data_IF_619212427018
#
_entry.id   IF_619212427018
#
_cell.length_a   1.000
_cell.length_b   1.000
_cell.length_c   1.000
_cell.angle_alpha   90.00
_cell.angle_beta   90.00
_cell.angle_gamma   90.00
#
_symmetry.space_group_name_H-M   'P 1'
#
loop_
_entity.id
_entity.type
_entity.pdbx_description
1 polymer ?
#
# COMPACT_ATOMS: atom_id res chain seq x y z
N UNK A 1 -3.55 24.21 -13.43
CA UNK A 1 -3.72 25.23 -13.31
C UNK A 1 -4.72 26.22 -11.66
N UNK A 2 -5.67 25.44 -11.73
CA UNK A 2 -6.11 25.98 -10.40
C UNK A 2 -5.85 26.09 -8.87
N UNK A 3 -5.65 24.95 -8.89
CA UNK A 3 -4.88 24.53 -7.41
C UNK A 3 -3.39 25.16 -7.64
N UNK A 4 -2.60 25.57 -8.04
CA UNK A 4 -0.96 26.30 -8.27
C UNK A 4 -1.88 27.64 -8.15
N UNK A 5 -2.30 28.08 -8.71
CA UNK A 5 -3.00 29.80 -8.77
C UNK A 5 -3.75 30.04 -6.93
N UNK A 6 -4.35 29.08 -6.44
CA UNK A 6 -5.21 28.92 -5.39
C UNK A 6 -4.08 29.04 -4.33
N UNK A 7 -3.04 28.30 -4.25
CA UNK A 7 -2.01 28.19 -4.01
C UNK A 7 -0.45 29.26 -3.58
N UNK A 8 -0.95 29.88 -4.84
CA UNK A 8 0.08 31.10 -5.35
C UNK A 8 -0.82 32.29 -4.33
N UNK A 9 -2.29 32.34 -3.96
CA UNK A 9 -3.27 33.38 -3.73
C UNK A 9 -2.62 32.89 -1.67
N UNK A 10 -2.45 31.85 -1.42
CA UNK A 10 -2.57 31.63 0.16
C UNK A 10 -1.14 31.89 0.44
N UNK A 11 -0.30 31.65 -0.45
CA UNK A 11 1.40 32.14 -0.06
C UNK A 11 1.16 33.72 0.16
N UNK A 12 0.66 34.26 -0.36
CA UNK A 12 0.82 35.58 -0.53
C UNK A 12 -0.25 36.38 0.81
N UNK A 13 -1.15 35.85 1.14
CA UNK A 13 -2.06 35.65 2.28
C UNK A 13 -1.61 35.45 3.50
N UNK A 14 -0.85 34.44 3.66
CA UNK A 14 -0.59 34.00 4.61
C UNK A 14 0.71 34.76 5.46
N UNK A 15 1.47 35.39 4.23
CA UNK A 15 2.71 36.54 4.93
C UNK A 15 3.92 35.11 4.66
N UNK A 16 5.22 35.96 4.70
CA UNK A 16 6.28 35.46 4.97
C UNK A 16 6.65 35.00 6.07
N UNK A 17 7.25 33.46 6.62
CA UNK A 17 7.32 32.44 7.68
C UNK A 17 6.05 31.43 7.89
N UNK A 18 4.82 31.56 7.14
CA UNK A 18 3.62 31.21 7.43
C UNK A 18 3.03 30.08 6.09
N UNK A 19 4.23 29.84 5.03
CA UNK A 19 3.81 28.95 3.97
C UNK A 19 5.66 28.51 3.79
N UNK A 20 5.59 27.24 3.37
CA UNK A 20 6.06 26.37 2.77
C UNK A 20 5.92 25.65 1.96
N UNK A 21 6.75 25.89 0.59
CA UNK A 21 6.58 24.87 -0.61
C UNK A 21 7.54 23.90 -0.81
N UNK A 22 7.23 22.78 -0.93
CA UNK A 22 7.96 21.54 -1.21
C UNK A 22 8.21 20.81 -2.62
N UNK A 23 9.16 21.21 -3.78
CA UNK A 23 8.97 21.06 -5.04
C UNK A 23 9.48 19.53 -5.10
N UNK A 24 9.05 18.45 -5.52
CA UNK A 24 9.30 16.95 -5.54
C UNK A 24 9.61 16.89 -7.20
N UNK A 25 11.06 16.82 -7.39
CA UNK A 25 10.83 15.95 -8.91
C UNK A 25 11.84 15.21 -9.04
N UNK A 26 11.89 14.62 -10.26
CA UNK A 26 12.28 13.11 -10.64
C UNK A 26 14.01 13.53 -11.01
N UNK A 27 15.05 13.60 -10.64
CA UNK A 27 16.30 13.55 -11.26
C UNK A 27 16.75 12.25 -12.02
N UNK A 28 16.34 11.69 -13.39
CA UNK A 28 16.83 10.50 -13.98
C UNK A 28 18.18 9.88 -13.70
N UNK A 29 19.01 8.88 -13.86
CA UNK A 29 20.03 8.37 -13.61
C UNK A 29 20.09 7.65 -14.83
N UNK A 30 21.01 8.10 -16.13
CA UNK A 30 21.40 7.16 -17.59
C UNK A 30 22.13 5.75 -16.79
N UNK A 31 21.48 5.04 -16.81
CA UNK A 31 22.17 3.77 -16.51
C UNK A 31 23.53 3.67 -17.11
N UNK A 32 23.48 3.83 -18.51
CA UNK A 32 24.72 3.48 -19.45
C UNK A 32 25.88 4.41 -19.03
N UNK A 33 25.46 5.46 -18.76
CA UNK A 33 26.30 6.44 -18.72
C UNK A 33 26.81 6.84 -16.85
N UNK A 34 25.95 6.71 -15.64
CA UNK A 34 25.74 6.66 -14.66
C UNK A 34 25.29 8.81 -14.23
N UNK A 35 25.25 9.33 -15.49
CA UNK A 35 24.93 10.57 -15.76
C UNK A 35 23.16 11.20 -14.93
N UNK A 36 23.79 11.79 -14.11
CA UNK A 36 22.56 12.85 -13.45
C UNK A 36 21.94 13.55 -14.11
N UNK A 37 20.74 13.80 -15.02
CA UNK A 37 20.41 14.64 -15.57
C UNK A 37 19.25 15.93 -15.20
N UNK A 38 19.77 16.93 -14.84
CA UNK A 38 19.01 17.76 -13.93
C UNK A 38 18.13 18.68 -14.35
N UNK A 39 18.09 18.85 -16.14
CA UNK A 39 17.47 18.99 -16.79
C UNK A 39 15.65 19.39 -16.67
N UNK A 40 14.82 18.04 -16.32
CA UNK A 40 13.82 18.03 -16.12
C UNK A 40 13.12 18.78 -14.68
N UNK A 41 14.43 18.76 -13.98
CA UNK A 41 13.81 19.63 -12.32
C UNK A 41 13.75 21.14 -12.66
N UNK A 42 14.74 21.64 -13.49
CA UNK A 42 14.80 23.01 -14.09
C UNK A 42 13.96 23.44 -15.05
N UNK A 43 13.37 22.92 -15.42
CA UNK A 43 12.18 22.80 -16.56
C UNK A 43 10.78 22.62 -15.24
N UNK A 44 10.58 21.86 -14.50
CA UNK A 44 10.00 21.78 -13.50
C UNK A 44 9.55 22.69 -12.77
N UNK A 45 10.54 23.73 -12.10
CA UNK A 45 10.86 24.63 -11.31
C UNK A 45 10.69 25.75 -12.03
N UNK A 46 11.27 25.99 -13.19
CA UNK A 46 10.51 27.27 -14.42
C UNK A 46 9.07 27.45 -14.36
N UNK A 47 8.25 25.86 -14.56
CA UNK A 47 6.92 25.96 -14.76
C UNK A 47 6.24 26.60 -13.30
N UNK A 48 6.54 25.80 -12.06
CA UNK A 48 6.38 26.44 -11.13
C UNK A 48 6.31 27.94 -10.71
N UNK A 49 7.62 28.16 -10.71
CA UNK A 49 7.57 30.08 -10.96
C UNK A 49 6.78 30.57 -12.02
N UNK A 50 6.76 30.25 -13.11
CA UNK A 50 5.76 31.08 -13.92
C UNK A 50 4.11 31.00 -13.71
N UNK A 51 3.88 30.45 -12.49
CA UNK A 51 2.64 30.68 -11.86
C UNK A 51 2.46 30.61 -10.63
N UNK A 52 3.41 31.68 -10.14
CA UNK A 52 3.73 32.72 -9.35
C UNK A 52 4.49 31.46 -7.72
N UNK A 53 4.70 30.90 -7.80
CA UNK A 53 5.01 30.03 -6.66
C UNK A 53 6.53 29.79 -7.13
N UNK A 54 7.56 29.75 -5.73
CA UNK A 54 9.08 29.53 -5.71
C UNK A 54 9.16 28.11 -4.56
N UNK A 55 9.56 27.07 -4.91
CA UNK A 55 10.17 26.34 -3.75
C UNK A 55 10.99 26.90 -2.86
N UNK A 56 10.57 26.69 -1.37
CA UNK A 56 11.49 26.89 -0.58
C UNK A 56 12.98 25.67 -0.51
N UNK A 57 12.09 24.13 -0.56
CA UNK A 57 12.91 23.20 -0.79
C UNK A 57 12.72 22.72 -1.69
N UNK A 58 13.69 21.98 -2.50
CA UNK A 58 13.57 21.17 -4.05
C UNK A 58 14.03 19.35 -3.52
N UNK A 59 13.11 18.94 -3.61
CA UNK A 59 13.11 17.64 -3.27
C UNK A 59 13.51 16.51 -4.79
N UNK A 60 14.71 16.41 -4.77
CA UNK A 60 14.99 15.45 -6.00
C UNK A 60 15.21 13.86 -5.51
N UNK A 61 13.88 13.23 -6.04
CA UNK A 61 14.10 11.83 -6.16
C UNK A 61 15.13 11.47 -7.48
N UNK A 62 15.93 10.83 -7.05
CA UNK A 62 16.70 9.68 -8.27
C UNK A 62 17.05 8.15 -7.92
N UNK A 63 18.22 7.59 -8.25
CA UNK A 63 17.93 6.28 -7.75
C UNK A 63 19.24 6.23 -6.65
N UNK A 64 20.13 6.82 -7.49
CA UNK A 64 21.61 7.04 -6.24
C UNK A 64 21.33 8.66 -5.69
N UNK A 65 22.20 8.97 -4.88
CA UNK A 65 22.74 9.58 -3.99
C UNK A 65 23.28 10.71 -4.87
N UNK A 66 22.56 12.24 -5.16
CA UNK A 66 22.84 13.67 -6.14
C UNK A 66 24.31 13.62 -5.53
N UNK A 67 24.98 13.80 -6.53
CA UNK A 67 26.32 14.18 -6.57
C UNK A 67 26.70 15.96 -6.25
N UNK A 68 27.50 16.48 -5.47
CA UNK A 68 27.60 17.86 -5.29
C UNK A 68 27.60 18.27 -6.30
N UNK A 69 28.17 18.23 -7.40
CA UNK A 69 28.29 19.12 -8.61
C UNK A 69 26.74 19.11 -9.48
N UNK A 70 25.95 18.14 -9.31
CA UNK A 70 24.53 17.93 -9.85
C UNK A 70 23.68 19.07 -8.42
N UNK A 71 24.18 19.03 -7.07
CA UNK A 71 23.28 19.60 -6.15
C UNK A 71 23.36 21.30 -6.38
N UNK A 72 24.72 21.91 -6.90
CA UNK A 72 25.30 23.12 -7.30
C UNK A 72 24.70 23.52 -8.66
N UNK A 73 24.38 23.07 -9.55
CA UNK A 73 23.96 23.15 -10.62
C UNK A 73 22.38 23.46 -10.29
N UNK A 74 22.22 22.53 -9.98
CA UNK A 74 20.32 22.85 -9.40
C UNK A 74 20.12 23.93 -8.77
N UNK A 75 20.81 24.59 -7.84
CA UNK A 75 20.72 25.88 -6.60
C UNK A 75 20.74 26.78 -8.03
N UNK A 76 22.03 26.38 -8.59
CA UNK A 76 22.24 27.93 -9.77
C UNK A 76 20.66 28.53 -10.43
N UNK A 77 20.44 27.05 -11.24
CA UNK A 77 19.32 27.03 -12.38
C UNK A 77 18.19 26.92 -11.75
N UNK A 78 17.69 26.56 -10.53
CA UNK A 78 16.44 26.62 -9.16
C UNK A 78 16.56 27.91 -8.79
N UNK A 79 17.43 28.64 -8.42
CA UNK A 79 17.29 29.82 -7.40
C UNK A 79 16.92 28.98 -5.71
N UNK A 80 17.77 27.82 -5.83
CA UNK A 80 16.86 27.73 -4.41
C UNK A 80 18.43 27.44 -4.02
N UNK A 81 18.66 27.70 -2.58
CA UNK A 81 20.09 27.44 -1.38
C UNK A 81 20.05 26.10 -1.47
N UNK A 82 21.44 25.71 -1.62
CA UNK A 82 22.08 24.33 -1.97
C UNK A 82 21.95 23.20 -0.57
N UNK A 83 21.48 23.80 0.95
CA UNK A 83 21.03 23.28 2.07
C UNK A 83 19.57 23.23 1.50
N UNK A 84 18.72 23.50 0.91
CA UNK A 84 17.60 23.39 1.16
C UNK A 84 17.11 22.22 0.03
N UNK A 85 18.16 22.06 -1.32
CA UNK A 85 18.21 20.99 -1.80
C UNK A 85 18.31 19.47 -1.46
N UNK A 86 17.00 19.02 -1.63
CA UNK A 86 17.17 17.35 -0.54
C UNK A 86 17.16 16.20 -1.53
N UNK A 87 17.83 15.69 -1.55
CA UNK A 87 18.37 14.21 -2.21
C UNK A 87 17.21 12.98 -1.71
N UNK A 88 16.59 12.47 -2.72
CA UNK A 88 15.46 11.15 -2.20
C UNK A 88 16.13 10.11 -2.96
N UNK A 89 17.18 9.60 -2.47
CA UNK A 89 17.57 7.99 -3.55
C UNK A 89 16.74 7.25 -3.38
N UNK A 90 16.81 5.81 -3.70
CA UNK A 90 16.53 4.67 -3.10
C UNK A 90 17.07 4.10 -2.21
N UNK A 91 15.83 3.65 -1.46
CA UNK A 91 16.01 3.08 -0.05
C UNK A 91 15.88 1.79 0.35
N UNK A 92 16.32 1.19 1.09
CA UNK A 92 16.30 -0.40 0.96
C UNK A 92 14.26 -0.31 1.64
N UNK A 93 14.02 0.55 2.42
CA UNK A 93 12.37 0.07 3.18
C UNK A 93 11.89 1.68 3.54
N UNK A 94 10.80 1.91 3.47
CA UNK A 94 10.05 3.01 3.99
C UNK A 94 10.28 3.73 5.21
N UNK A 95 10.66 2.67 6.15
CA UNK A 95 11.09 3.53 7.26
C UNK A 95 12.26 4.32 7.24
N UNK A 96 13.38 3.80 6.01
CA UNK A 96 14.47 4.45 6.43
C UNK A 96 14.52 6.59 5.27
N UNK A 97 13.62 6.36 5.37
CA UNK A 97 13.29 7.92 4.23
C UNK A 97 12.78 9.14 5.66
N UNK A 98 12.41 9.00 6.88
CA UNK A 98 12.71 9.96 7.68
C UNK A 98 14.17 9.90 8.41
N UNK A 99 14.89 9.32 8.07
CA UNK A 99 16.24 8.84 8.19
C UNK A 99 17.36 10.12 7.69
N UNK A 100 16.79 9.37 6.03
CA UNK A 100 17.10 10.42 4.96
C UNK A 100 17.51 12.00 4.89
N UNK A 101 15.89 12.50 6.02
CA UNK A 101 15.32 13.61 5.62
C UNK A 101 15.99 14.36 6.96
N UNK A 102 16.25 13.87 8.10
CA UNK A 102 17.27 13.77 9.08
C UNK A 102 18.60 13.67 8.68
N UNK A 103 19.19 13.06 7.91
CA UNK A 103 20.66 13.35 7.73
C UNK A 103 21.30 14.45 6.92
N UNK A 104 20.43 15.24 6.22
CA UNK A 104 20.77 15.99 5.18
C UNK A 104 19.41 17.12 5.49
N UNK A 105 19.07 17.01 7.18
CA UNK A 105 18.91 18.46 8.01
C UNK A 105 17.21 18.97 7.32
N UNK A 106 16.63 18.19 6.87
CA UNK A 106 15.52 18.97 5.99
C UNK A 106 14.11 19.59 6.79
N UNK A 107 14.09 18.78 7.80
CA UNK A 107 13.21 19.35 9.29
C UNK A 107 13.87 20.88 9.48
N UNK A 108 14.97 21.14 9.76
CA UNK A 108 15.81 22.58 10.36
C UNK A 108 15.05 23.50 9.21
N UNK A 109 15.52 23.13 7.72
CA UNK A 109 14.84 23.91 6.75
C UNK A 109 13.46 24.33 6.50
N UNK A 110 12.85 23.06 7.14
CA UNK A 110 11.36 23.83 6.89
C UNK A 110 10.70 24.28 8.40
N UNK A 111 11.49 23.96 9.70
CA UNK A 111 11.17 24.73 10.65
C UNK A 111 12.33 26.65 10.50
N UNK A 112 13.36 26.57 9.99
CA UNK A 112 13.78 28.18 9.48
C UNK A 112 12.65 28.74 8.29
N UNK A 113 12.02 27.87 7.43
CA UNK A 113 11.01 28.50 6.34
C UNK A 113 9.59 28.96 7.12
N UNK A 114 9.54 28.40 7.98
CA UNK A 114 7.83 28.51 8.72
C UNK A 114 8.48 29.13 10.27
N UNK A 115 9.49 29.81 10.63
CA UNK A 115 10.01 30.71 12.18
C UNK A 115 9.62 29.72 13.02
N UNK A 116 9.66 28.47 12.85
CA UNK A 116 9.46 27.38 14.21
C UNK A 116 10.74 26.63 14.92
N UNK A 117 11.87 27.23 14.83
CA UNK A 117 13.05 26.72 15.46
C UNK A 117 12.79 27.43 16.65
N UNK A 118 12.12 28.37 17.40
CA UNK A 118 11.95 28.32 18.73
C UNK A 118 10.76 27.41 19.51
N UNK A 119 10.11 26.51 18.89
CA UNK A 119 9.66 25.60 19.11
C UNK A 119 9.59 24.58 18.97
N UNK A 120 10.66 23.88 18.19
CA UNK A 120 10.80 22.71 17.59
C UNK A 120 11.99 21.57 18.60
N UNK A 121 11.12 20.42 18.98
CA UNK A 121 11.80 19.45 20.14
C UNK A 121 12.68 18.84 19.08
N UNK A 122 13.45 18.14 19.24
CA UNK A 122 14.57 16.83 18.60
C UNK A 122 13.63 16.20 17.64
N UNK A 123 13.51 15.35 16.62
CA UNK A 123 12.98 14.09 16.24
C UNK A 123 12.66 13.19 16.77
N UNK A 124 12.17 12.21 17.65
CA UNK A 124 12.36 11.06 17.94
C UNK A 124 12.19 9.71 16.95
N UNK A 125 13.11 9.73 16.18
CA UNK A 125 13.07 8.64 15.75
C UNK A 125 13.85 6.98 16.08
N UNK A 126 13.42 7.14 17.20
CA UNK A 126 14.16 5.50 18.14
C UNK A 126 13.22 4.62 17.37
N UNK A 127 12.51 4.31 17.14
CA UNK A 127 10.95 3.77 16.45
C UNK A 127 11.72 3.37 15.32
N UNK A 128 11.56 4.12 14.54
CA UNK A 128 12.15 4.65 13.01
C UNK A 128 13.09 3.87 12.71
N UNK A 129 14.33 4.14 13.71
CA UNK A 129 15.30 3.58 13.31
C UNK A 129 15.38 2.25 13.47
N UNK A 130 15.00 1.67 14.51
CA UNK A 130 14.86 0.26 14.89
C UNK A 130 14.29 -0.41 14.10
N UNK A 131 12.88 -0.42 13.62
CA UNK A 131 12.32 -0.83 12.86
C UNK A 131 13.18 -0.90 11.46
N UNK A 132 13.57 0.12 10.65
CA UNK A 132 14.04 0.36 9.82
C UNK A 132 15.31 -0.67 9.47
N UNK A 133 15.84 -0.60 10.71
CA UNK A 133 17.27 -1.70 10.70
C UNK A 133 16.68 -3.10 10.96
N UNK A 134 16.14 -3.77 11.51
CA UNK A 134 15.50 -5.13 11.58
C UNK A 134 15.01 -5.11 10.45
N UNK A 135 13.63 -4.52 9.45
CA UNK A 135 13.19 -4.86 8.37
C UNK A 135 14.68 -5.53 7.41
N UNK A 136 15.95 -4.72 7.52
CA UNK A 136 17.24 -4.80 6.79
C UNK A 136 17.66 -6.51 6.59
N UNK A 137 17.80 -6.78 8.55
CA UNK A 137 18.17 -7.90 8.02
C UNK A 137 17.63 -9.00 8.75
N UNK A 138 16.10 -9.01 8.21
CA UNK A 138 15.23 -9.94 8.23
C UNK A 138 15.78 -11.36 7.24
N UNK A 139 15.85 -12.32 7.30
CA UNK A 139 16.08 -13.70 6.38
C UNK A 139 15.26 -14.63 6.39
N UNK A 140 14.46 -15.22 7.75
CA UNK A 140 13.89 -16.12 7.85
C UNK A 140 12.13 -15.72 6.71
N UNK A 141 11.67 -16.52 5.76
CA UNK A 141 10.39 -15.87 5.39
C UNK A 141 9.52 -16.63 6.29
N UNK A 142 8.30 -15.75 5.77
CA UNK A 142 6.88 -15.93 5.76
C UNK A 142 6.15 -16.08 4.64
N UNK A 143 5.76 -17.00 3.88
CA UNK A 143 5.43 -17.28 2.59
C UNK A 143 3.63 -17.02 2.84
N UNK A 144 3.20 -15.86 2.68
CA UNK A 144 1.39 -15.80 2.19
C UNK A 144 1.07 -15.76 0.92
N UNK A 145 0.68 -17.38 0.61
CA UNK A 145 -0.39 -16.68 -0.94
C UNK A 145 -1.52 -15.74 -0.79
N UNK A 146 -1.65 -14.85 -1.57
CA UNK A 146 -2.49 -13.86 -2.15
C UNK A 146 -3.15 -13.99 -2.88
N UNK A 147 -4.45 -14.80 -2.84
CA UNK A 147 -5.41 -15.12 -3.80
C UNK A 147 -6.19 -14.47 -4.40
N UNK A 148 -5.68 -13.80 -5.51
CA UNK A 148 -6.79 -12.54 -5.73
C UNK A 148 -7.08 -12.71 -7.12
N UNK A 149 -7.71 -11.21 -7.86
CA UNK A 149 -8.16 -11.17 -9.33
C UNK A 149 -7.11 -10.77 -9.60
N UNK A 150 -6.35 -9.85 -9.13
CA UNK A 150 -5.04 -8.42 -9.62
C UNK A 150 -3.91 -8.53 -9.30
N UNK A 151 -3.48 -9.78 -9.48
CA UNK A 151 -2.02 -10.16 -9.17
C UNK A 151 -1.14 -9.52 -10.05
N UNK A 152 -1.01 -8.89 -10.93
CA UNK A 152 -0.41 -8.41 -11.69
C UNK A 152 0.00 -6.80 -11.54
N UNK A 153 -1.24 -6.26 -10.54
CA UNK A 153 -1.12 -5.04 -10.02
C UNK A 153 -1.18 -4.87 -8.65
N UNK A 154 0.60 -4.86 -8.25
CA UNK A 154 0.45 -4.66 -6.60
C UNK A 154 0.11 -3.54 -6.07
N UNK A 155 -0.25 -2.83 -7.09
CA UNK A 155 -1.12 -1.10 -5.63
C UNK A 155 -2.66 -1.79 -5.66
N UNK A 156 -3.22 -2.53 -6.39
CA UNK A 156 -4.49 -2.98 -6.04
C UNK A 156 -4.67 -3.50 -4.72
N UNK A 157 -3.37 -4.14 -4.18
CA UNK A 157 -3.31 -4.79 -2.79
C UNK A 157 -1.94 -4.27 -1.70
N UNK A 158 -2.17 -2.59 -2.28
CA UNK A 158 -0.37 -2.30 -0.97
C UNK A 158 -1.28 -1.70 0.03
N UNK A 159 -2.18 -1.57 0.37
CA UNK A 159 -2.80 -1.42 1.70
C UNK A 159 -2.64 -2.69 2.36
N UNK A 160 -2.80 -3.94 1.88
CA UNK A 160 -3.12 -5.57 2.39
C UNK A 160 -1.40 -5.78 2.89
N UNK A 161 -0.46 -5.46 1.21
CA UNK A 161 0.77 -5.47 1.47
C UNK A 161 1.57 -5.14 2.75
N UNK A 162 0.92 -4.11 2.94
CA UNK A 162 1.86 -2.99 4.51
C UNK A 162 1.62 -3.27 5.64
N UNK A 163 0.18 -3.79 5.25
CA UNK A 163 -0.36 -4.56 7.03
C UNK A 163 0.40 -5.73 7.27
N UNK A 164 0.63 -6.50 6.12
CA UNK A 164 1.50 -7.87 6.06
C UNK A 164 2.65 -7.73 6.62
N UNK A 165 3.34 -6.79 5.68
CA UNK A 165 4.76 -6.41 6.10
C UNK A 165 5.00 -5.50 7.71
N UNK A 166 4.43 -4.75 8.03
CA UNK A 166 4.31 -4.61 9.58
C UNK A 166 4.33 -5.93 10.44
N UNK A 167 3.10 -5.84 10.40
CA UNK A 167 3.20 -7.51 10.99
C UNK A 167 4.24 -9.05 11.02
N UNK A 168 4.90 -8.71 9.78
CA UNK A 168 6.25 -9.48 9.63
C UNK A 168 7.09 -9.30 10.29
N UNK A 169 7.16 -7.55 10.05
CA UNK A 169 8.76 -7.10 10.76
C UNK A 169 8.02 -7.48 12.36
N UNK A 170 7.21 -7.31 12.51
CA UNK A 170 6.75 -7.40 14.41
C UNK A 170 7.26 -8.72 14.23
N UNK A 171 7.00 -10.05 13.91
CA UNK A 171 7.25 -11.23 14.13
C UNK A 171 8.46 -11.63 14.13
N UNK A 172 9.18 -10.95 13.30
CA UNK A 172 10.91 -11.05 13.31
C UNK A 172 11.47 -12.07 12.11
N UNK A 173 10.03 -11.81 10.67
CA UNK A 173 9.85 -12.50 9.82
C UNK A 173 9.78 -11.37 8.14
N UNK A 174 10.85 -12.30 7.59
CA UNK A 174 10.68 -11.30 5.86
C UNK A 174 9.32 -12.07 5.27
N UNK A 175 8.57 -10.90 4.67
CA UNK A 175 7.75 -11.12 3.84
C UNK A 175 8.03 -11.95 2.86
N UNK A 176 7.36 -13.13 2.44
CA UNK A 176 7.52 -13.56 0.63
C UNK A 176 5.86 -13.52 0.54
N UNK A 177 5.25 -12.98 -0.29
CA UNK A 177 3.96 -13.06 -0.90
C UNK A 177 3.84 -13.68 -1.99
N UNK A 178 3.26 -14.46 -2.06
CA UNK A 178 3.14 -15.43 -3.70
C UNK A 178 1.58 -14.67 -4.20
N UNK A 179 1.59 -14.38 -5.59
CA UNK A 179 0.97 -14.29 -6.31
C UNK A 179 -0.18 -14.99 -7.01
N UNK A 180 -1.61 -15.50 -6.78
CA UNK A 180 -2.23 -16.61 -7.03
C UNK A 180 -3.07 -15.83 -7.31
N UNK A 181 -3.46 -16.09 -9.21
CA UNK A 181 -4.76 -15.40 -9.59
C UNK A 181 -5.74 -16.60 -9.16
N UNK A 182 -7.04 -15.79 -9.15
CA UNK A 182 -7.86 -17.08 -8.51
C UNK A 182 -8.40 -17.96 -9.86
N UNK A 183 -8.47 -17.49 -10.92
CA UNK A 183 -9.00 -17.81 -12.02
C UNK A 183 -7.92 -19.39 -12.60
N UNK A 184 -6.55 -18.81 -11.94
CA UNK A 184 -5.82 -19.92 -12.49
C UNK A 184 -5.92 -21.62 -11.85
N UNK A 185 -6.85 -21.11 -10.79
CA UNK A 185 -6.64 -22.47 -9.47
C UNK A 185 -8.47 -22.90 -10.17
N UNK A 186 -8.78 -22.69 -11.14
CA UNK A 186 -10.24 -23.56 -11.57
C UNK A 186 -10.29 -24.44 -12.77
N UNK A 187 -10.92 -25.16 -12.66
CA UNK A 187 -10.84 -26.26 -13.40
C UNK A 187 -10.82 -26.02 -14.98
N UNK A 188 -11.24 -24.76 -15.49
CA UNK A 188 -11.49 -24.37 -16.76
C UNK A 188 -10.02 -24.47 -17.26
N UNK A 189 -8.84 -23.53 -16.46
CA UNK A 189 -7.84 -23.04 -16.73
C UNK A 189 -7.21 -24.80 -16.49
N UNK A 190 -7.20 -25.35 -15.60
CA UNK A 190 -7.03 -26.61 -15.75
C UNK A 190 -6.87 -27.54 -17.49
N UNK A 191 -8.06 -27.10 -17.92
CA UNK A 191 -7.87 -27.80 -19.23
C UNK A 191 -7.81 -26.91 -20.57
N UNK A 192 -7.71 -25.54 -20.21
CA UNK A 192 -7.15 -24.71 -21.08
C UNK A 192 -5.93 -24.77 -21.07
N UNK A 193 -4.97 -24.32 -20.02
CA UNK A 193 -3.89 -24.40 -19.79
C UNK A 193 -3.21 -25.00 -18.53
N UNK A 194 -2.92 -26.50 -18.31
CA UNK A 194 -2.04 -27.28 -17.69
C UNK A 194 -1.28 -26.49 -16.85
N UNK A 195 -0.55 -25.83 -17.51
CA UNK A 195 1.13 -25.15 -17.00
C UNK A 195 0.82 -24.07 -16.03
N UNK A 196 0.22 -23.35 -15.81
CA UNK A 196 -0.47 -22.13 -15.36
C UNK A 196 -1.30 -22.76 -14.35
N UNK A 197 -2.41 -23.85 -14.12
CA UNK A 197 -2.87 -24.16 -13.13
C UNK A 197 -2.01 -25.08 -12.57
N UNK A 198 -1.24 -25.87 -13.05
CA UNK A 198 -0.06 -26.47 -12.07
C UNK A 198 0.79 -25.43 -11.55
N UNK A 199 1.13 -24.84 -11.77
CA UNK A 199 1.72 -23.04 -11.20
C UNK A 199 1.51 -22.42 -10.02
N UNK A 200 0.06 -22.02 -10.25
CA UNK A 200 -0.99 -21.67 -8.98
C UNK A 200 -1.07 -22.19 -8.04
N UNK A 201 -1.69 -23.13 -8.10
CA UNK A 201 -1.70 -24.53 -7.08
C UNK A 201 -0.29 -25.39 -6.84
N UNK A 202 1.02 -25.22 -7.12
CA UNK A 202 2.35 -24.87 -6.75
C UNK A 202 2.23 -23.91 -5.52
N UNK A 203 2.25 -22.90 -6.01
CA UNK A 203 2.62 -21.43 -5.06
C UNK A 203 1.45 -21.75 -4.26
N UNK A 204 0.12 -21.91 -3.92
CA UNK A 204 -0.95 -22.17 -3.06
C UNK A 204 -0.16 -22.96 -2.01
N UNK A 205 -0.16 -24.21 -2.49
CA UNK A 205 0.38 -25.47 -1.47
C UNK A 205 1.95 -24.94 -1.06
N UNK A 206 2.64 -24.25 -1.36
CA UNK A 206 4.02 -23.85 -1.29
C UNK A 206 3.98 -22.74 -0.13
N UNK A 207 2.80 -22.27 0.65
CA UNK A 207 2.69 -20.87 1.22
C UNK A 207 2.30 -21.98 2.61
N UNK A 208 2.66 -20.62 3.70
CA UNK A 208 2.75 -21.17 5.31
C UNK A 208 1.25 -20.53 5.66
N UNK A 209 0.63 -19.66 4.86
CA UNK A 209 -1.02 -19.14 5.19
C UNK A 209 -1.65 -18.85 3.53
N UNK A 210 -2.56 -18.62 3.90
CA UNK A 210 -3.77 -18.31 2.91
C UNK A 210 -4.26 -17.30 2.88
N UNK A 211 -4.16 -15.93 1.77
CA UNK A 211 -4.84 -15.04 2.73
C UNK A 211 -5.54 -14.90 1.07
N UNK A 212 -7.29 -14.28 1.17
CA UNK A 212 -8.00 -14.02 0.21
C UNK A 212 -8.90 -12.51 0.62
N UNK A 213 -8.23 -11.42 0.21
CA UNK A 213 -8.60 -10.09 -0.02
C UNK A 213 -9.77 -10.06 -0.15
N UNK A 214 -10.65 -8.51 -0.15
CA UNK A 214 -12.25 -8.47 -0.57
C UNK A 214 -11.71 -8.09 -2.18
N UNK A 215 -13.01 -7.88 -2.52
CA UNK A 215 -13.33 -8.28 -3.86
C UNK A 215 -14.85 -7.85 -4.37
N UNK A 216 -15.15 -7.95 -5.75
CA UNK A 216 -16.46 -8.07 -5.73
C UNK A 216 -16.13 -8.60 -7.59
N UNK A 217 -18.05 -8.94 -8.07
CA UNK A 217 -17.83 -10.02 -9.36
C UNK A 217 -17.92 -11.52 -8.79
N UNK A 218 -18.00 -12.18 -10.16
CA UNK A 218 -18.40 -13.71 -10.25
C UNK A 218 -16.31 -13.89 -10.49
N UNK A 219 -16.11 -13.22 -11.50
CA UNK A 219 -14.65 -13.54 -11.73
C UNK A 219 -13.93 -14.03 -10.55
N UNK A 220 -12.90 -15.62 -10.87
CA UNK A 220 -12.50 -16.15 -9.75
C UNK A 220 -12.51 -16.51 -8.43
N UNK A 221 -14.09 -16.29 -8.67
CA UNK A 221 -15.11 -17.03 -7.24
C UNK A 221 -14.91 -18.45 -7.11
N UNK A 222 -14.64 -19.31 -7.81
CA UNK A 222 -14.64 -20.74 -7.49
C UNK A 222 -13.23 -21.27 -6.65
N UNK A 223 -12.10 -20.51 -7.92
CA UNK A 223 -10.55 -20.38 -7.72
C UNK A 223 -10.62 -19.83 -5.87
N UNK A 224 -11.65 -19.13 -5.17
CA UNK A 224 -10.93 -18.22 -4.03
C UNK A 224 -12.04 -19.94 -3.39
N UNK A 225 -12.99 -20.52 -3.45
CA UNK A 225 -13.52 -21.02 -2.77
C UNK A 225 -12.63 -22.47 -2.56
N UNK A 226 -11.98 -22.87 -3.82
CA UNK A 226 -11.07 -23.98 -3.82
C UNK A 226 -9.63 -23.47 -2.76
N UNK A 227 -9.35 -22.63 -3.03
CA UNK A 227 -8.13 -22.01 -1.91
C UNK A 227 -8.48 -21.98 -0.13
N UNK A 228 -10.09 -21.76 -0.38
CA UNK A 228 -10.28 -21.40 1.33
C UNK A 228 -10.31 -23.01 1.94
N UNK A 229 -10.86 -24.04 0.63
CA UNK A 229 -11.32 -25.33 1.16
C UNK A 229 -9.45 -26.29 1.52
N UNK A 230 -8.74 -26.11 0.15
CA UNK A 230 -7.27 -26.11 0.49
C UNK A 230 -6.46 -25.95 1.72
N UNK A 231 -6.91 -24.64 2.39
CA UNK A 231 -6.51 -23.85 3.74
C UNK A 231 -7.44 -25.00 4.76
N UNK A 232 -8.26 -25.15 4.48
CA UNK A 232 -9.28 -25.91 5.74
C UNK A 232 -8.65 -27.32 5.48
N UNK A 233 -8.89 -27.91 4.71
CA UNK A 233 -8.34 -29.17 4.83
C UNK A 233 -6.39 -29.63 5.66
N UNK A 234 -6.17 -28.53 5.08
CA UNK A 234 -4.71 -29.14 5.37
C UNK A 234 -4.48 -28.25 6.73
N UNK A 235 -5.35 -28.00 6.86
CA UNK A 235 -5.01 -26.91 8.98
C UNK A 235 -3.96 -25.71 8.50
N UNK A 236 -3.75 -24.89 7.48
CA UNK A 236 -3.33 -23.76 6.73
C UNK A 236 -4.00 -22.50 7.46
N UNK A 237 -3.66 -21.41 8.23
CA UNK A 237 -3.53 -20.39 8.49
C UNK A 237 -4.44 -19.92 7.13
N UNK A 238 -5.90 -19.39 7.61
CA UNK A 238 -6.62 -18.40 6.49
C UNK A 238 -7.08 -17.51 7.18
N UNK A 239 -6.74 -16.18 6.56
CA UNK A 239 -7.63 -14.49 6.48
C UNK A 239 -8.19 -14.75 5.46
N UNK A 240 -9.76 -14.29 5.28
CA UNK A 240 -10.91 -13.92 4.50
C UNK A 240 -10.94 -12.41 5.12
N UNK A 241 -10.42 -11.52 3.61
CA UNK A 241 -11.05 -9.96 4.40
C UNK A 241 -12.25 -9.78 3.08
N UNK A 242 -13.42 -8.89 4.28
CA UNK A 242 -14.35 -8.94 3.53
C UNK A 242 -15.13 -9.73 2.73
N UNK A 243 -14.60 -9.96 1.52
CA UNK A 243 -15.58 -11.20 0.43
C UNK A 243 -15.04 -12.43 0.82
N UNK A 244 -13.38 -12.54 1.25
CA UNK A 244 -12.74 -13.67 1.56
C UNK A 244 -13.51 -14.25 2.93
N UNK A 245 -14.25 -13.38 3.21
CA UNK A 245 -14.89 -13.94 4.67
C UNK A 245 -16.06 -14.44 4.03
N UNK A 246 -16.88 -14.14 3.17
CA UNK A 246 -18.17 -14.82 2.63
C UNK A 246 -17.81 -16.13 1.96
N UNK A 247 -16.32 -16.32 1.43
CA UNK A 247 -15.81 -17.40 0.63
C UNK A 247 -15.67 -18.65 1.41
N UNK A 248 -15.07 -18.04 2.71
CA UNK A 248 -14.98 -19.14 3.65
C UNK A 248 -16.36 -19.76 4.15
N UNK A 249 -17.25 -18.80 4.84
CA UNK A 249 -18.85 -19.52 4.88
C UNK A 249 -19.67 -20.11 3.43
N UNK A 250 -19.52 -19.77 2.32
CA UNK A 250 -19.55 -20.70 1.13
C UNK A 250 -19.06 -22.09 1.08
N UNK A 251 -17.40 -22.36 1.07
CA UNK A 251 -16.98 -23.49 0.64
C UNK A 251 -17.29 -24.34 2.27
N UNK A 252 -17.65 -23.99 3.10
CA UNK A 252 -17.92 -24.63 4.83
C UNK A 252 -19.59 -25.35 4.49
N UNK A 253 -20.28 -24.17 3.82
CA UNK A 253 -21.66 -24.91 3.49
C UNK A 253 -21.78 -26.02 2.57
N UNK A 254 -21.02 -25.57 1.45
CA UNK A 254 -20.75 -26.87 0.77
C UNK A 254 -20.00 -28.02 0.83
N UNK A 255 -18.67 -27.44 1.47
CA UNK A 255 -17.74 -28.98 1.60
C UNK A 255 -18.03 -29.59 2.92
N UNK A 256 -18.40 -29.01 4.03
CA UNK A 256 -18.74 -29.51 5.31
C UNK A 256 -20.40 -29.80 5.69
N UNK A 257 -21.29 -28.84 5.43
CA UNK A 257 -22.73 -29.58 5.56
C UNK A 257 -23.25 -29.91 4.02
N UNK A 258 -22.53 -30.50 3.21
CA UNK A 258 -22.82 -30.62 2.01
C UNK A 258 -23.81 -29.95 0.97
N UNK A 259 -24.02 -28.92 1.23
CA UNK A 259 -25.18 -27.92 0.41
C UNK A 259 -24.28 -27.76 -0.92
N UNK A 260 -24.52 -28.20 -1.25
CA UNK A 260 -23.87 -27.94 -3.43
C UNK A 260 -23.95 -26.78 -3.64
N UNK A 261 -25.27 -26.24 -3.32
CA UNK A 261 -25.15 -25.56 -4.04
C UNK A 261 -25.45 -23.88 -3.58
N UNK A 262 -25.38 -23.67 -2.23
CA UNK A 262 -24.67 -22.81 -1.03
C UNK A 262 -23.72 -21.55 -2.00
N UNK A 263 -24.64 -20.39 -1.86
CA UNK A 263 -24.52 -19.65 -2.50
C UNK A 263 -24.48 -18.03 -1.76
N UNK A 264 -23.37 -16.76 -2.43
CA UNK A 264 -24.21 -15.53 -2.27
C UNK A 264 -25.32 -15.34 -3.22
N UNK A 265 -26.12 -14.07 -2.51
CA UNK A 265 -27.25 -13.65 -3.64
C UNK A 265 -26.37 -13.04 -4.44
N UNK A 266 -25.09 -12.47 -4.24
CA UNK A 266 -24.71 -11.39 -5.45
C UNK A 266 -24.25 -12.20 -6.58
N UNK A 267 -24.00 -13.51 -6.20
CA UNK A 267 -23.12 -14.59 -7.36
C UNK A 267 -24.08 -15.29 -8.01
N UNK A 268 -24.87 -16.11 -7.24
CA UNK A 268 -25.99 -16.60 -7.65
C UNK A 268 -27.43 -16.04 -7.52
N UNK A 269 -28.55 -15.43 -7.69
CA UNK A 269 -29.53 -14.72 -6.84
C UNK A 269 -30.59 -16.08 -6.65
N UNK A 270 -31.06 -17.24 -7.51
CA UNK A 270 -31.28 -18.89 -7.56
C UNK A 270 -30.98 -19.81 -6.73
N UNK A 271 -30.24 -19.97 -5.80
CA UNK A 271 -29.84 -20.64 -5.37
C UNK A 271 -30.55 -21.09 -4.03
N UNK A 272 -30.89 -22.38 -4.11
CA UNK A 272 -31.97 -22.79 -2.80
C UNK A 272 -31.27 -22.63 -1.30
N UNK A 273 -29.69 -22.10 -1.18
CA UNK A 273 -29.20 -21.73 0.03
C UNK A 273 -28.03 -20.79 0.25
N UNK A 274 -29.26 -19.51 0.48
CA UNK A 274 -28.50 -18.38 -0.07
C UNK A 274 -27.81 -18.05 1.55
N UNK A 275 -26.78 -18.44 1.23
CA UNK A 275 -25.49 -18.11 2.70
C UNK A 275 -24.91 -16.84 3.26
N UNK A 276 -24.98 -16.34 2.19
CA UNK A 276 -24.76 -14.21 2.51
C UNK A 276 -26.33 -13.87 1.33
N UNK A 277 -26.73 -12.90 2.06
CA UNK A 277 -27.16 -11.90 1.39
C UNK A 277 -27.07 -10.88 1.25
N UNK A 278 -27.85 -9.99 0.44
CA UNK A 278 -27.85 -8.62 0.18
C UNK A 278 -28.94 -7.77 1.47
N UNK A 279 -28.37 -7.41 2.24
CA UNK A 279 -28.33 -6.83 3.67
C UNK A 279 -28.33 -5.44 3.82
N UNK A 280 -28.50 -4.43 2.93
CA UNK A 280 -28.06 -3.20 3.17
C UNK A 280 -28.61 -2.26 4.74
N UNK A 281 -28.10 -1.22 4.95
CA UNK A 281 -28.68 -0.25 5.75
C UNK A 281 -29.31 0.81 5.40
N UNK A 282 -30.62 0.71 6.49
CA UNK A 282 -31.42 2.05 6.13
C UNK A 282 -30.79 3.32 6.78
N UNK A 283 -31.13 4.10 6.60
CA UNK A 283 -29.96 6.10 6.45
C UNK A 283 -31.77 6.84 6.64
N UNK A 284 -31.37 7.22 7.89
CA UNK A 284 -32.55 8.45 8.02
C UNK A 284 -32.38 9.64 7.41
N UNK A 285 -31.04 9.69 6.74
CA UNK A 285 -30.48 10.77 6.01
C UNK A 285 -30.50 10.71 4.39
N UNK A 286 -30.43 9.56 4.33
CA UNK A 286 -30.30 8.87 2.76
C UNK A 286 -32.00 7.83 2.25
N UNK A 287 -32.88 8.59 1.09
CA UNK A 287 -33.53 6.82 1.23
C UNK A 287 -32.84 6.26 0.29
N UNK A 288 -33.47 4.98 0.78
CA UNK A 288 -33.16 3.80 -0.07
C UNK A 288 -32.16 3.10 0.49
N UNK A 289 -31.39 1.65 0.60
CA UNK A 289 -30.30 1.22 0.76
C UNK A 289 -29.20 1.75 0.74
N UNK A 290 -28.31 2.24 2.09
CA UNK A 290 -27.32 2.60 1.81
C UNK A 290 -25.89 1.39 2.41
N UNK A 291 -24.51 1.63 1.64
CA UNK A 291 -23.03 0.62 2.30
C UNK A 291 -22.98 0.83 3.47
N UNK A 292 -22.90 -0.24 4.22
CA UNK A 292 -22.28 -0.04 5.19
C UNK A 292 -20.85 0.28 5.05
N UNK A 293 -20.86 1.19 5.93
CA UNK A 293 -19.38 1.80 5.38
C UNK A 293 -19.57 3.17 6.62
N UNK A 294 -18.23 2.97 7.23
CA UNK A 294 -17.84 3.94 8.66
C UNK A 294 -17.35 3.31 9.87
N UNK A 295 -16.82 3.75 10.45
CA UNK A 295 -16.56 3.22 11.77
C UNK A 295 -18.12 2.51 12.53
N UNK A 296 -17.52 1.33 12.49
CA UNK A 296 -18.71 0.42 13.37
C UNK A 296 -18.17 -0.15 14.54
N UNK A 297 -18.98 -0.09 15.56
CA UNK A 297 -18.53 -1.06 16.81
C UNK A 297 -19.50 -2.57 16.31
N UNK A 298 -18.29 -4.01 17.10
CA UNK A 298 -18.66 -4.99 16.49
C UNK A 298 -17.92 -5.54 17.85
N UNK A 299 -19.01 -6.09 18.51
CA UNK A 299 -18.87 -7.04 19.96
C UNK A 299 -18.55 -8.45 19.61
N UNK A 300 -17.46 -8.47 20.05
CA UNK A 300 -17.36 -10.46 20.95
C UNK A 300 -18.78 -10.92 21.48
N UNK A 301 -19.08 -12.22 21.08
CA UNK A 301 -19.99 -13.25 22.09
C UNK A 301 -19.22 -14.26 22.27
N UNK A 302 -17.78 -14.64 21.96
CA UNK A 302 -17.39 -15.82 23.00
C UNK A 302 -15.73 -14.56 23.19
N UNK A 303 -15.41 -14.86 24.57
CA UNK A 303 -14.38 -14.51 25.11
C UNK A 303 -13.21 -15.06 25.26
N UNK A 304 -13.54 -16.50 24.65
CA UNK A 304 -12.67 -17.30 24.69
C UNK A 304 -11.48 -17.16 23.38
N UNK A 305 -12.22 -16.67 22.30
CA UNK A 305 -11.68 -16.74 21.00
C UNK A 305 -10.09 -15.90 21.24
N UNK A 306 -9.62 -16.04 20.81
CA UNK A 306 -8.05 -15.68 20.26
C UNK A 306 -7.84 -13.69 19.90
N UNK A 307 -8.93 -13.45 19.19
CA UNK A 307 -9.30 -12.01 18.53
C UNK A 307 -9.97 -11.06 19.70
N UNK A 308 -10.39 -11.93 20.80
CA UNK A 308 -11.04 -11.39 21.78
C UNK A 308 -10.20 -10.89 23.33
N UNK A 309 -9.04 -11.80 23.09
CA UNK A 309 -7.68 -11.85 24.07
C UNK A 309 -6.93 -10.92 23.58
N UNK A 310 -7.12 -10.35 22.15
CA UNK A 310 -5.97 -9.52 22.06
C UNK A 310 -6.34 -7.79 21.85
#
# INVERSE_FOLDING_TARGET
MPFIEALGQLSHRAGAGNFCSVHVSLVPVLHVVGEQKTKPTQQSVRGLRSLGLTPNILACRSTTELDGNVKEKLSRFCHVPIENIITLYDVTNIWRVPLLLQDQKAHEVILKSLNLKGYALKPALGEWISRADLCDVLHDPVRVAMVGKYTGLTDSYLSVLKALLHASVACYRKLCVDWVPASDLEDATKKENPNTYKSAWNLLKGADAVLVPGGFGDRGLEGKILAAKYARENRIPYLGICLGMQISVIEFARSVLGLQDANSTEFDPNTQNPCVIFMPEGSKTHMGGTMRLGSRRTYFQCTSSKSAKL
#
